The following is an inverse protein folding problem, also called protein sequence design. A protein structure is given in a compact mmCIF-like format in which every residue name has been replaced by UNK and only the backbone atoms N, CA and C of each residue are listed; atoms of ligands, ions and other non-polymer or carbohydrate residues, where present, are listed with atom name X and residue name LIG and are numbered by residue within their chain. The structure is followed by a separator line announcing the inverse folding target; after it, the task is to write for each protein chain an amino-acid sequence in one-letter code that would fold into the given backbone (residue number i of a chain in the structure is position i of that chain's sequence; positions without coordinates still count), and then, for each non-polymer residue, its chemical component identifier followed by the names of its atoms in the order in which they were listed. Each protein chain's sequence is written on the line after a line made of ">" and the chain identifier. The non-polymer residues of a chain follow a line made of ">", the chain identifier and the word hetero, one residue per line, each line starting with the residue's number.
data_IF_814922246693
#
_entry.id   IF_814922246693
#
_cell.length_a   1.000
_cell.length_b   1.000
_cell.length_c   1.000
_cell.angle_alpha   90.00
_cell.angle_beta   90.00
_cell.angle_gamma   90.00
#
_symmetry.space_group_name_H-M   'P 1'
#
loop_
_entity.id
_entity.type
_entity.pdbx_description
1 polymer ?
#
# COMPACT_ATOMS: atom_id res chain seq x y z
N UNK A 1 -60.05 14.08 -12.37
CA UNK A 1 -58.85 14.23 -11.52
C UNK A 1 -57.38 13.97 -12.62
N UNK A 2 -56.89 14.88 -12.24
CA UNK A 2 -55.82 14.81 -13.23
C UNK A 2 -54.59 14.83 -12.11
N UNK A 3 -53.56 13.38 -12.33
CA UNK A 3 -52.70 13.20 -11.31
C UNK A 3 -51.06 13.34 -12.20
N UNK A 4 -50.73 15.36 -11.72
CA UNK A 4 -49.36 15.59 -12.00
C UNK A 4 -48.74 14.83 -11.85
N UNK A 5 -47.83 13.41 -12.59
CA UNK A 5 -46.27 13.15 -12.06
C UNK A 5 -45.65 13.91 -12.04
N UNK A 6 -44.88 14.62 -11.07
CA UNK A 6 -43.27 14.87 -10.66
C UNK A 6 -42.59 14.44 -11.10
N UNK A 7 -41.87 14.59 -12.37
CA UNK A 7 -40.18 13.67 -12.91
C UNK A 7 -39.39 14.55 -12.21
N UNK A 8 -38.81 13.64 -10.87
CA UNK A 8 -37.89 14.08 -10.28
C UNK A 8 -36.21 13.86 -11.12
N UNK A 9 -35.57 14.74 -11.48
CA UNK A 9 -34.46 14.64 -12.14
C UNK A 9 -33.41 13.51 -11.58
N UNK A 10 -33.36 12.15 -11.39
CA UNK A 10 -32.17 11.75 -11.22
C UNK A 10 -30.93 12.10 -11.65
N UNK A 11 -30.53 13.33 -10.85
CA UNK A 11 -28.91 13.23 -11.28
C UNK A 11 -28.23 12.13 -10.38
N UNK A 12 -27.73 11.57 -12.17
CA UNK A 12 -26.91 10.68 -11.86
C UNK A 12 -25.46 11.01 -11.90
N UNK A 13 -25.21 11.40 -9.93
CA UNK A 13 -23.56 11.54 -9.46
C UNK A 13 -22.76 10.38 -9.93
N UNK A 14 -22.43 10.60 -11.27
CA UNK A 14 -21.00 9.75 -11.52
C UNK A 14 -20.00 10.41 -10.09
N UNK A 15 -20.66 10.02 -9.07
CA UNK A 15 -19.24 10.13 -8.22
C UNK A 15 -18.31 8.63 -8.42
N UNK A 16 -17.22 9.59 -9.16
CA UNK A 16 -16.51 8.49 -9.11
C UNK A 16 -15.86 8.32 -7.98
N UNK A 17 -16.09 7.56 -6.87
CA UNK A 17 -15.58 7.51 -5.85
C UNK A 17 -13.94 6.93 -6.11
N UNK A 18 -13.52 7.96 -6.02
CA UNK A 18 -11.78 7.90 -5.76
C UNK A 18 -11.55 5.89 -5.03
N UNK A 19 -11.39 4.82 -6.32
CA UNK A 19 -10.60 3.92 -5.58
C UNK A 19 -10.16 4.14 -4.73
N UNK A 20 -9.84 4.12 -3.52
CA UNK A 20 -8.68 4.47 -2.57
C UNK A 20 -8.24 3.26 -1.94
N UNK A 21 -6.68 3.53 -3.19
CA UNK A 21 -5.69 2.63 -3.86
C UNK A 21 -5.74 2.00 -2.04
N UNK A 22 -5.44 0.50 -1.37
CA UNK A 22 -5.32 -0.19 -0.72
C UNK A 22 -5.01 -1.42 -0.95
N UNK A 23 -4.03 -1.57 -1.45
CA UNK A 23 -3.47 -3.09 -1.91
C UNK A 23 -2.95 -4.02 -0.85
N UNK A 24 -3.12 -5.48 -1.14
CA UNK A 24 -2.63 -6.35 0.33
C UNK A 24 -0.96 -6.15 0.13
N UNK A 25 -0.09 -5.57 1.26
CA UNK A 25 1.17 -5.87 1.16
C UNK A 25 1.46 -6.83 1.77
N UNK A 26 0.78 -7.79 2.11
CA UNK A 26 1.75 -8.87 3.17
C UNK A 26 2.81 -9.48 2.33
N UNK A 27 2.90 -9.63 1.08
CA UNK A 27 4.08 -9.91 0.41
C UNK A 27 5.53 -9.30 0.60
N UNK A 28 4.98 -7.68 0.52
CA UNK A 28 5.91 -7.54 0.31
C UNK A 28 6.66 -6.87 1.17
N UNK A 29 6.07 -6.73 2.78
CA UNK A 29 6.64 -6.79 4.01
C UNK A 29 7.03 -8.00 4.48
N UNK A 30 6.92 -9.31 3.76
CA UNK A 30 7.97 -10.52 4.03
C UNK A 30 9.02 -10.72 2.88
N UNK A 31 9.21 -9.79 2.36
CA UNK A 31 10.23 -9.89 1.39
C UNK A 31 11.38 -8.61 1.87
N UNK A 32 10.61 -7.52 2.15
CA UNK A 32 11.61 -6.82 2.83
C UNK A 32 12.04 -7.36 3.94
N UNK A 33 11.45 -7.94 4.88
CA UNK A 33 11.90 -8.83 6.07
C UNK A 33 13.22 -9.39 5.26
N UNK A 34 13.22 -10.40 4.71
CA UNK A 34 14.07 -11.02 3.51
C UNK A 34 15.01 -10.38 3.29
N UNK A 35 15.13 -9.52 2.46
CA UNK A 35 16.14 -8.48 2.15
C UNK A 35 16.73 -7.83 3.20
N UNK A 36 16.08 -7.12 4.15
CA UNK A 36 16.67 -6.93 5.45
C UNK A 36 17.60 -7.44 6.11
N UNK A 37 17.10 -8.81 6.18
CA UNK A 37 18.16 -9.85 7.00
C UNK A 37 19.28 -9.78 6.17
N UNK A 38 19.32 -10.09 4.82
CA UNK A 38 20.42 -10.29 4.11
C UNK A 38 21.44 -9.03 3.79
N UNK A 39 20.82 -7.98 3.57
CA UNK A 39 21.92 -6.70 3.47
C UNK A 39 22.21 -6.73 4.97
N UNK A 40 21.44 -6.61 5.87
CA UNK A 40 22.02 -6.19 7.44
C UNK A 40 22.74 -7.41 8.04
N UNK A 41 22.80 -8.68 7.61
CA UNK A 41 23.74 -9.56 8.02
C UNK A 41 25.22 -9.36 7.28
N UNK A 42 25.39 -8.67 5.68
CA UNK A 42 26.99 -8.45 5.12
C UNK A 42 27.14 -7.41 5.73
N UNK A 43 26.42 -6.43 6.12
CA UNK A 43 26.94 -5.08 6.32
C UNK A 43 27.32 -5.69 8.22
N UNK A 44 26.69 -6.27 8.92
CA UNK A 44 27.16 -6.96 10.08
C UNK A 44 28.34 -7.51 10.49
N UNK A 45 28.91 -8.14 9.42
CA UNK A 45 29.97 -9.04 9.41
C UNK A 45 31.29 -7.98 9.06
N UNK A 46 30.75 -6.93 7.84
CA UNK A 46 31.54 -5.65 7.89
C UNK A 46 32.46 -4.84 8.94
N UNK A 47 31.42 -4.74 10.05
CA UNK A 47 31.29 -4.13 10.60
C UNK A 47 32.32 -4.53 12.43
N UNK A 48 31.94 -5.88 12.20
CA UNK A 48 32.53 -6.74 13.11
C UNK A 48 34.00 -6.99 12.93
N UNK A 49 34.65 -7.49 11.66
CA UNK A 49 35.49 -7.54 10.92
C UNK A 49 36.19 -6.42 10.84
N UNK A 50 35.94 -5.09 10.82
CA UNK A 50 36.81 -3.63 11.12
C UNK A 50 36.91 -3.89 12.44
N UNK A 51 36.61 -4.33 13.45
CA UNK A 51 37.04 -3.95 14.74
C UNK A 51 38.39 -5.03 14.81
N UNK A 52 38.09 -6.25 14.39
CA UNK A 52 39.31 -7.36 14.22
C UNK A 52 40.85 -6.71 13.66
N UNK A 53 40.64 -5.80 12.67
CA UNK A 53 41.50 -5.72 11.77
C UNK A 53 42.31 -4.29 12.44
N UNK A 54 41.81 -3.55 13.76
CA UNK A 54 42.24 -2.48 14.46
C UNK A 54 43.29 -3.30 15.60
#
# INVERSE_FOLDING_TARGET
>A
MAKKRRSTPRRSARRGGRVEFNPDYSYVKSDLRRIATLAGSFIFLMVVLSFFFR
#
